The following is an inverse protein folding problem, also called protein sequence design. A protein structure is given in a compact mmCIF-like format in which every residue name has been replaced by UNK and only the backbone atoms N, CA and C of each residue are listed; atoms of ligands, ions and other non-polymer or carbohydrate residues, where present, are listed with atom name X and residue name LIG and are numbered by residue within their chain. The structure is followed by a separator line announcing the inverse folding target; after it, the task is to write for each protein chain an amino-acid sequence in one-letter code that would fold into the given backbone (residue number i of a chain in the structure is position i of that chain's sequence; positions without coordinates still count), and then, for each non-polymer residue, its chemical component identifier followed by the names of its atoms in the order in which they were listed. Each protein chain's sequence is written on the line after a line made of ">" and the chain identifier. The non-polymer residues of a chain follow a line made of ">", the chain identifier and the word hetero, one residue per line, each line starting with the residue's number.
data_IF_890693550175
#
_entry.id   IF_890693550175
#
_cell.length_a   1.000
_cell.length_b   1.000
_cell.length_c   1.000
_cell.angle_alpha   90.00
_cell.angle_beta   90.00
_cell.angle_gamma   90.00
#
_symmetry.space_group_name_H-M   'P 1'
#
loop_
_entity.id
_entity.type
_entity.pdbx_description
1 polymer ?
#
# COMPACT_ATOMS: atom_id res chain seq x y z
N UNK A 1 -7.82 11.46 -9.46
CA UNK A 1 -7.04 9.85 -9.63
C UNK A 1 -5.94 10.31 -9.98
N UNK A 2 -4.46 9.97 -9.09
CA UNK A 2 -3.23 9.89 -9.43
C UNK A 2 -1.98 8.78 -10.11
N UNK A 3 -2.17 8.54 -11.29
CA UNK A 3 -1.38 7.40 -11.99
C UNK A 3 -0.54 6.85 -11.39
N UNK A 4 0.44 7.76 -11.03
CA UNK A 4 1.63 7.77 -10.28
C UNK A 4 2.00 6.88 -8.92
N UNK A 5 1.28 7.64 -7.98
CA UNK A 5 1.03 7.42 -6.75
C UNK A 5 0.13 5.67 -6.46
N UNK A 6 -0.31 5.75 -7.13
CA UNK A 6 -1.47 5.02 -7.47
C UNK A 6 -0.87 3.06 -8.12
N UNK A 7 0.34 3.65 -9.02
CA UNK A 7 0.51 2.15 -9.40
C UNK A 7 1.58 2.01 -8.56
N UNK A 8 2.76 2.98 -7.93
CA UNK A 8 3.58 2.89 -6.32
C UNK A 8 3.12 2.15 -5.46
N UNK A 9 1.87 2.60 -5.05
CA UNK A 9 1.12 1.95 -3.78
C UNK A 9 1.11 0.64 -4.08
N UNK A 10 0.44 0.38 -5.55
CA UNK A 10 0.05 -0.99 -5.06
C UNK A 10 1.43 -1.44 -5.73
N UNK A 11 2.06 -1.42 -5.80
CA UNK A 11 3.38 -2.59 -6.38
C UNK A 11 4.11 -3.11 -5.07
N UNK A 12 4.04 -1.52 -3.84
CA UNK A 12 4.31 -1.76 -2.79
C UNK A 12 3.48 -3.04 -1.86
N UNK A 13 2.00 -2.60 -1.89
CA UNK A 13 1.06 -4.01 -1.47
C UNK A 13 1.11 -5.16 -2.20
N UNK A 14 2.01 -5.42 -3.21
CA UNK A 14 2.14 -6.43 -4.40
C UNK A 14 3.53 -6.77 -3.66
N UNK A 15 4.65 -6.28 -3.65
CA UNK A 15 5.55 -6.45 -2.55
C UNK A 15 5.67 -7.40 -0.85
N UNK A 16 4.63 -6.86 -0.93
CA UNK A 16 4.12 -7.10 1.01
C UNK A 16 3.54 -8.40 0.74
N UNK A 17 2.39 -8.78 0.48
CA UNK A 17 2.10 -9.81 -0.30
C UNK A 17 2.77 -10.85 -0.96
N UNK A 18 4.05 -10.64 -1.11
CA UNK A 18 5.32 -11.24 -1.99
C UNK A 18 6.11 -12.06 -0.58
N UNK A 19 6.47 -11.14 0.48
CA UNK A 19 6.66 -11.18 1.37
C UNK A 19 6.00 -12.71 2.23
N UNK A 20 4.76 -11.94 3.02
CA UNK A 20 3.51 -12.74 3.33
C UNK A 20 3.55 -14.40 2.41
N UNK A 21 3.63 -14.48 1.54
CA UNK A 21 3.41 -15.64 0.62
C UNK A 21 4.89 -16.45 0.44
N UNK A 22 5.98 -16.07 1.06
CA UNK A 22 7.27 -16.56 1.69
C UNK A 22 7.22 -16.85 3.31
N UNK A 23 6.38 -16.19 3.68
CA UNK A 23 6.29 -17.17 5.02
C UNK A 23 5.44 -17.73 5.36
N UNK A 24 4.82 -18.48 3.98
CA UNK A 24 3.49 -19.46 4.38
C UNK A 24 1.92 -19.26 4.40
N UNK A 25 2.15 -17.79 4.07
CA UNK A 25 0.62 -17.75 3.95
C UNK A 25 0.11 -17.63 2.27
N UNK A 26 -0.28 -18.13 2.04
CA UNK A 26 -1.19 -18.25 0.69
C UNK A 26 -1.57 -17.22 -0.14
N UNK A 27 -0.50 -17.26 -1.45
CA UNK A 27 -0.99 -15.69 -2.02
C UNK A 27 -2.30 -15.43 -2.54
N UNK A 28 -3.22 -16.58 -2.72
CA UNK A 28 -4.38 -16.79 -3.11
C UNK A 28 -5.71 -15.74 -2.05
N UNK A 29 -5.11 -16.24 -0.73
CA UNK A 29 -5.85 -15.86 0.03
C UNK A 29 -5.72 -14.01 0.73
N UNK A 30 -4.42 -13.60 -0.20
CA UNK A 30 -3.97 -11.77 -0.40
C UNK A 30 -4.51 -11.01 -1.11
N UNK A 31 -5.55 -10.04 -0.92
CA UNK A 31 -5.61 -9.23 -1.80
C UNK A 31 -4.90 -7.95 -1.18
N UNK A 32 -4.53 -7.28 -2.42
CA UNK A 32 -3.91 -5.93 -2.74
C UNK A 32 -4.44 -5.02 -3.32
N UNK A 33 -4.44 -3.91 -3.22
CA UNK A 33 -4.79 -2.76 -2.97
C UNK A 33 -4.10 -1.60 -3.36
N UNK A 34 -4.27 -0.37 -4.34
CA UNK A 34 -3.17 0.79 -4.54
C UNK A 34 -4.08 1.89 -3.81
N UNK A 35 -4.07 2.30 -2.71
CA UNK A 35 -4.69 3.22 -2.50
C UNK A 35 -4.26 4.78 -2.82
N UNK A 36 -2.64 5.14 -3.02
CA UNK A 36 -2.39 6.23 -3.67
C UNK A 36 -1.98 7.31 -2.46
N UNK A 37 -2.33 8.49 -2.68
CA UNK A 37 -2.62 9.80 -1.87
C UNK A 37 -3.74 9.89 -1.27
N UNK A 38 -4.89 9.02 -1.60
CA UNK A 38 -6.29 9.87 -0.93
C UNK A 38 -6.66 9.67 0.19
N UNK A 39 -6.19 8.37 0.68
CA UNK A 39 -6.46 8.35 2.56
C UNK A 39 -5.33 8.59 3.17
N UNK A 40 -4.52 9.77 3.33
CA UNK A 40 -3.24 9.77 3.92
C UNK A 40 -3.76 9.16 5.57
N UNK A 41 -2.90 8.96 5.95
CA UNK A 41 -2.36 8.84 7.92
C UNK A 41 -2.87 10.07 8.44
N UNK A 42 -1.95 11.41 7.77
CA UNK A 42 -1.38 12.51 8.41
C UNK A 42 -2.32 13.31 7.25
N UNK A 43 -2.96 13.91 7.52
CA UNK A 43 -3.32 15.30 6.41
C UNK A 43 -1.96 16.09 6.14
N UNK A 44 -2.01 16.22 4.78
CA UNK A 44 -0.62 16.81 4.27
C UNK A 44 -1.17 17.43 2.95
N UNK A 45 -0.40 19.09 2.94
CA UNK A 45 -0.51 19.94 2.06
C UNK A 45 0.40 18.74 0.47
N UNK A 46 0.01 19.41 -0.77
CA UNK A 46 0.59 19.06 -1.70
C UNK A 46 1.79 19.53 -1.92
N UNK A 47 2.64 18.52 -2.62
CA UNK A 47 4.26 18.67 -2.54
C UNK A 47 5.05 18.39 -0.98
N UNK A 48 4.05 18.22 -0.34
CA UNK A 48 4.95 17.97 1.00
C UNK A 48 5.52 16.28 1.46
N UNK A 49 6.21 15.91 1.47
CA UNK A 49 6.62 14.50 1.78
C UNK A 49 6.32 14.16 3.34
N UNK A 50 5.31 13.41 3.80
CA UNK A 50 5.29 12.45 4.90
C UNK A 50 5.59 11.49 5.20
N UNK A 51 6.79 10.74 5.68
CA UNK A 51 6.85 9.52 5.41
C UNK A 51 6.13 8.39 5.84
N UNK A 52 4.91 8.81 6.77
CA UNK A 52 3.92 8.15 7.73
C UNK A 52 2.94 7.65 6.46
N UNK A 53 3.07 8.74 5.76
CA UNK A 53 1.84 8.24 4.55
C UNK A 53 2.38 7.39 3.44
N UNK A 54 3.45 6.95 3.71
CA UNK A 54 4.25 5.81 2.71
C UNK A 54 4.09 4.40 3.62
N UNK A 55 2.97 3.82 3.56
CA UNK A 55 2.84 2.73 4.55
C UNK A 55 1.93 1.53 3.59
N UNK A 56 1.87 0.46 4.35
CA UNK A 56 0.96 -0.46 4.03
C UNK A 56 0.24 -0.99 4.99
N UNK A 57 -0.94 -1.10 5.08
CA UNK A 57 -2.14 -1.81 6.23
C UNK A 57 -2.33 -3.34 5.97
N UNK A 58 -2.70 -4.03 6.65
CA UNK A 58 -2.90 -5.34 6.64
C UNK A 58 -3.63 -5.76 7.52
N UNK A 59 -5.20 -6.29 7.26
CA UNK A 59 -6.97 -6.03 7.49
C UNK A 59 -6.62 -7.15 7.58
N UNK A 60 -6.92 -8.28 8.84
CA UNK A 60 -7.12 -9.93 8.96
C UNK A 60 -8.50 -9.65 9.39
N UNK A 61 -9.92 -10.63 9.00
CA UNK A 61 -10.73 -11.09 9.22
C UNK A 61 -10.71 -12.20 9.21
#
# INVERSE_FOLDING_TARGET
>A
PDPSNDALSLQRAERVKSILAGMGIPAERILTAGRGRREPLIPTAEGISEPRNRRVEINVR
#
